data_IF_916198948383
#
_entry.id   IF_916198948383
#
_cell.length_a   1.000
_cell.length_b   1.000
_cell.length_c   1.000
_cell.angle_alpha   90.00
_cell.angle_beta   90.00
_cell.angle_gamma   90.00
#
_symmetry.space_group_name_H-M   'P 1'
#
loop_
_entity.id
_entity.type
_entity.pdbx_description
1 polymer ?
#
# COMPACT_ATOMS: atom_id res chain seq x y z
N UNK A 1 18.87 3.32 -13.72
CA UNK A 1 17.72 3.20 -12.82
C UNK A 1 16.28 3.63 -13.40
N UNK A 2 15.40 2.87 -13.75
CA UNK A 2 14.22 3.42 -14.62
C UNK A 2 13.90 4.36 -13.73
N UNK A 3 13.78 5.85 -13.89
CA UNK A 3 12.47 7.00 -13.09
C UNK A 3 11.36 6.38 -12.66
N UNK A 4 10.65 5.98 -11.36
CA UNK A 4 9.48 5.70 -11.28
C UNK A 4 8.25 6.88 -11.24
N UNK A 5 7.67 6.59 -12.10
CA UNK A 5 6.31 6.90 -12.74
C UNK A 5 5.81 7.74 -11.60
N UNK A 6 5.23 9.42 -11.53
CA UNK A 6 4.83 10.15 -9.99
C UNK A 6 3.83 9.47 -10.07
N UNK A 7 2.88 8.64 -11.05
CA UNK A 7 1.19 7.69 -10.38
C UNK A 7 1.86 6.90 -9.58
N UNK A 8 2.69 6.24 -9.59
CA UNK A 8 3.28 4.83 -8.89
C UNK A 8 3.63 5.36 -7.51
N UNK A 9 4.24 6.34 -7.77
CA UNK A 9 5.13 6.95 -6.35
C UNK A 9 3.81 7.54 -5.35
N UNK A 10 2.62 8.19 -5.90
CA UNK A 10 1.72 8.37 -5.74
C UNK A 10 1.07 7.19 -4.67
N UNK A 11 0.89 6.56 -5.69
CA UNK A 11 -0.25 4.74 -4.78
C UNK A 11 1.00 4.26 -4.09
N UNK A 12 1.96 4.29 -4.20
CA UNK A 12 3.18 3.78 -3.01
C UNK A 12 2.95 4.80 -1.57
N UNK A 13 2.74 5.83 -1.68
CA UNK A 13 2.52 7.08 -0.75
C UNK A 13 1.37 6.50 0.43
N UNK A 14 0.00 6.53 -0.60
CA UNK A 14 -1.03 6.41 -0.34
C UNK A 14 -1.34 4.88 1.36
N UNK A 15 -0.42 3.75 0.12
CA UNK A 15 -0.70 2.11 0.40
C UNK A 15 0.28 2.52 1.88
N UNK A 16 1.40 3.20 2.07
CA UNK A 16 2.36 3.32 3.28
C UNK A 16 1.54 3.58 4.15
N UNK A 17 0.47 4.28 4.27
CA UNK A 17 -0.53 4.66 5.51
C UNK A 17 -1.13 3.33 5.85
N UNK A 18 -1.36 2.26 5.25
CA UNK A 18 -1.75 0.90 5.78
C UNK A 18 -0.73 0.42 6.76
N UNK A 19 0.36 0.65 6.80
CA UNK A 19 1.34 -0.10 7.55
C UNK A 19 2.06 0.96 8.48
N UNK A 20 1.54 2.40 8.94
CA UNK A 20 1.72 2.76 10.15
C UNK A 20 1.45 2.28 11.42
N UNK A 21 1.60 1.62 12.51
CA UNK A 21 1.88 1.37 13.59
C UNK A 21 0.50 2.53 14.60
N UNK A 22 -0.55 2.94 13.80
CA UNK A 22 -1.51 3.86 14.55
C UNK A 22 -2.84 3.21 13.74
N UNK A 23 -3.96 3.66 14.82
CA UNK A 23 -5.18 3.29 14.29
C UNK A 23 -5.99 4.73 12.96
N UNK A 24 -6.04 3.03 12.13
CA UNK A 24 -6.63 3.78 10.64
C UNK A 24 -7.59 4.34 10.53
N UNK A 25 -8.04 5.11 9.99
CA UNK A 25 -9.69 6.36 10.47
C UNK A 25 -9.98 5.85 9.04
N UNK A 26 -11.59 6.45 8.42
CA UNK A 26 -12.30 6.40 7.74
C UNK A 26 -11.80 7.38 6.27
N UNK A 27 -11.03 9.07 6.98
CA UNK A 27 -10.96 9.60 6.26
C UNK A 27 -9.29 9.16 5.43
N UNK A 28 -8.80 8.41 6.23
CA UNK A 28 -7.31 7.78 5.45
C UNK A 28 -7.68 6.67 4.53
N UNK A 29 -8.86 5.78 5.18
CA UNK A 29 -9.25 4.97 4.16
C UNK A 29 -10.11 5.50 2.73
N UNK A 30 -10.96 6.83 2.86
CA UNK A 30 -11.18 7.81 1.81
C UNK A 30 -10.21 8.09 1.09
N UNK A 31 -9.28 8.86 1.47
CA UNK A 31 -7.91 9.46 1.28
C UNK A 31 -7.34 8.47 0.15
N UNK A 32 -6.91 7.05 0.14
CA UNK A 32 -6.52 6.29 -0.20
C UNK A 32 -7.24 5.77 -1.55
N UNK A 33 -8.55 5.49 -1.38
CA UNK A 33 -9.67 4.89 -2.62
C UNK A 33 -9.29 5.89 -3.31
N UNK A 34 -9.44 7.63 -2.89
CA UNK A 34 -9.41 9.09 -4.24
C UNK A 34 -7.88 8.77 -4.94
N UNK A 35 -6.76 8.18 -4.29
CA UNK A 35 -5.49 8.37 -4.80
C UNK A 35 -5.31 6.85 -5.81
N UNK A 36 -6.09 5.74 -5.85
CA UNK A 36 -6.14 4.95 -6.02
C UNK A 36 -7.01 5.35 -7.97
N UNK A 37 -8.14 5.73 -7.37
CA UNK A 37 -9.07 6.16 -8.65
C UNK A 37 -8.09 7.30 -10.22
N UNK A 38 -7.08 8.66 -8.44
CA UNK A 38 -6.66 9.68 -9.55
C UNK A 38 -5.64 8.62 -10.32
N UNK A 39 -4.96 7.78 -9.89
CA UNK A 39 -3.96 7.46 -10.92
C UNK A 39 -4.45 6.39 -11.79
N UNK A 40 -5.42 5.71 -11.98
CA UNK A 40 -5.82 5.59 -13.36
C UNK A 40 -5.42 3.93 -13.64
N UNK A 41 -4.81 3.05 -12.97
CA UNK A 41 -4.53 1.42 -12.92
C UNK A 41 -5.84 0.86 -12.48
N UNK A 42 -5.61 -0.01 -13.10
CA UNK A 42 -6.51 -1.37 -13.27
C UNK A 42 -6.83 -1.71 -11.98
N UNK A 43 -7.69 -2.42 -11.48
CA UNK A 43 -7.57 -3.39 -9.93
C UNK A 43 -6.93 -4.46 -9.76
N UNK A 44 -6.32 -5.23 -10.93
CA UNK A 44 -5.34 -6.10 -11.13
C UNK A 44 -3.89 -5.57 -10.77
N UNK A 45 -3.37 -4.53 -11.34
CA UNK A 45 -2.91 -4.01 -10.89
C UNK A 45 -2.59 -2.94 -9.98
N UNK A 46 -3.49 -2.54 -9.07
CA UNK A 46 -3.38 -1.79 -7.67
C UNK A 46 -3.41 -2.90 -6.70
N UNK A 47 -4.06 -4.10 -6.89
CA UNK A 47 -3.68 -4.89 -5.85
C UNK A 47 -2.18 -5.79 -5.97
N UNK A 48 -1.78 -5.47 -6.87
CA UNK A 48 -0.36 -5.69 -7.79
C UNK A 48 0.59 -5.01 -6.71
N UNK A 49 0.20 -3.76 -6.96
CA UNK A 49 1.11 -2.80 -6.04
C UNK A 49 0.93 -2.93 -4.88
N UNK A 50 -0.14 -2.90 -4.13
CA UNK A 50 -0.10 -3.35 -2.43
C UNK A 50 0.67 -4.61 -2.50
N UNK A 51 -0.03 -5.75 -2.85
CA UNK A 51 0.84 -7.03 -2.50
C UNK A 51 2.03 -7.10 -2.74
N UNK A 52 2.91 -7.42 -3.68
CA UNK A 52 4.03 -7.22 -4.65
C UNK A 52 5.10 -6.31 -3.89
N UNK A 53 4.63 -4.99 -4.23
CA UNK A 53 5.44 -3.64 -3.95
C UNK A 53 5.46 -3.19 -2.26
N UNK A 54 4.47 -3.04 -2.47
CA UNK A 54 4.64 -2.15 -0.75
C UNK A 54 4.43 -2.96 0.49
N UNK A 55 3.43 -4.44 0.25
CA UNK A 55 3.53 -5.00 1.84
C UNK A 55 4.70 -5.86 2.12
N UNK A 56 5.73 -6.19 1.23
CA UNK A 56 6.82 -7.06 1.30
C UNK A 56 7.79 -6.16 2.25
N UNK A 57 7.84 -5.12 1.58
CA UNK A 57 8.72 -3.74 2.11
C UNK A 57 8.43 -3.42 3.97
N UNK A 58 6.95 -3.25 4.01
CA UNK A 58 6.41 -2.21 4.85
C UNK A 58 5.84 -2.80 6.33
N UNK A 59 5.37 -4.32 5.69
CA UNK A 59 4.67 -5.34 6.33
C UNK A 59 5.98 -5.75 7.97
N UNK A 60 7.25 -4.85 7.70
CA UNK A 60 7.88 -5.38 8.95
C UNK A 60 7.66 -4.19 9.98
N UNK A 61 6.99 -3.42 9.48
CA UNK A 61 6.57 -1.95 10.68
C UNK A 61 6.00 -2.68 11.47
N UNK A 62 4.91 -3.30 11.34
CA UNK A 62 3.82 -3.39 11.95
C UNK A 62 4.11 -5.04 12.96
N UNK A 63 5.31 -5.23 12.70
CA UNK A 63 6.14 -6.55 13.74
C UNK A 63 6.85 -6.21 14.52
N UNK A 64 7.08 -4.40 14.77
CA UNK A 64 8.15 -3.95 15.63
C UNK A 64 7.52 -3.10 16.33
N UNK A 65 6.82 -2.84 17.54
CA UNK A 65 6.35 -1.26 18.35
C UNK A 65 7.60 -0.77 18.67
N UNK A 66 8.49 0.12 17.84
CA UNK A 66 9.19 0.52 18.14
C UNK A 66 8.63 2.17 17.46
N UNK A 67 8.33 3.19 18.38
CA UNK A 67 8.10 4.54 18.58
C UNK A 67 7.10 4.93 17.38
N UNK A 68 6.64 6.31 18.18
CA UNK A 68 5.51 7.11 16.80
C UNK A 68 6.44 6.91 15.00
N UNK A 69 5.83 6.26 14.53
CA UNK A 69 6.60 6.38 13.03
C UNK A 69 5.43 7.53 12.27
N UNK A 70 5.93 8.51 11.97
CA UNK A 70 5.80 10.07 11.06
C UNK A 70 5.11 9.31 10.00
N UNK A 71 5.42 7.80 9.37
CA UNK A 71 5.69 7.72 8.35
C UNK A 71 7.00 7.60 7.67
N UNK A 72 6.95 7.54 5.67
CA UNK A 72 7.89 7.19 5.02
C UNK A 72 8.08 8.06 3.85
N UNK A 73 9.14 9.24 3.86
CA UNK A 73 9.36 10.10 3.07
C UNK A 73 9.28 9.30 1.23
N UNK A 74 9.22 10.41 0.43
CA UNK A 74 8.98 10.01 -1.18
C UNK A 74 10.89 9.37 -1.46
N UNK A 75 11.76 10.04 -0.81
CA UNK A 75 12.82 9.92 -1.09
C UNK A 75 13.05 8.10 -0.62
N UNK A 76 12.17 7.90 1.01
CA UNK A 76 12.75 6.56 1.47
C UNK A 76 11.87 5.52 0.34
N UNK A 77 10.64 5.76 0.53
CA UNK A 77 10.00 4.74 -0.67
C UNK A 77 10.33 4.61 -2.28
N UNK A 78 11.29 5.45 -2.55
CA UNK A 78 11.73 5.54 -3.90
C UNK A 78 13.21 4.79 -3.95
N UNK A 79 13.74 4.32 -2.67
CA UNK A 79 14.84 4.06 -2.73
C UNK A 79 14.65 2.42 -2.28
N UNK A 80 13.77 1.75 -1.73
CA UNK A 80 13.62 1.02 -1.06
C UNK A 80 12.31 0.17 -1.79
N UNK A 81 10.92 0.72 -2.85
CA UNK A 81 10.29 0.19 -3.08
C UNK A 81 11.14 0.16 -4.57
N UNK A 82 10.58 -1.09 -5.41
CA UNK A 82 10.54 -1.20 -6.77
C UNK A 82 9.74 -1.91 -7.50
N UNK A 83 9.47 -1.04 -8.40
CA UNK A 83 8.53 -1.59 -10.15
C UNK A 83 9.00 -3.36 -9.98
N UNK A 84 7.52 -3.97 -9.75
CA UNK A 84 8.03 -5.74 -9.61
C UNK A 84 7.40 -5.66 -10.93
N UNK A 85 7.98 -6.23 -12.34
CA UNK A 85 6.86 -7.34 -13.04
C UNK A 85 6.55 -8.89 -12.44
N UNK A 86 5.37 -9.37 -13.09
CA UNK A 86 4.98 -10.56 -12.67
C UNK A 86 4.29 -10.78 -11.45
N UNK A 87 3.94 -11.77 -10.73
CA UNK A 87 3.24 -11.35 -9.92
C UNK A 87 3.45 -11.69 -9.13
N UNK A 88 2.67 -11.15 -7.56
CA UNK A 88 3.67 -10.99 -5.92
C UNK A 88 4.15 -12.46 -5.80
N UNK A 89 5.27 -11.91 -5.02
CA UNK A 89 6.02 -13.20 -4.27
C UNK A 89 5.44 -13.75 -2.81
N UNK A 90 4.70 -15.05 -3.39
CA UNK A 90 3.69 -16.07 -2.61
C UNK A 90 5.31 -16.18 -0.97
N UNK A 91 4.55 -15.67 0.12
CA UNK A 91 6.16 -16.13 1.01
C UNK A 91 5.17 -14.93 2.32
N UNK A 92 4.10 -14.20 1.84
CA UNK A 92 3.75 -13.76 3.35
C UNK A 92 2.36 -13.97 4.00
N UNK A 93 2.68 -14.82 5.18
CA UNK A 93 1.22 -15.61 5.57
C UNK A 93 1.94 -14.48 7.18
N UNK A 94 0.31 -14.75 8.08
CA UNK A 94 0.34 -14.09 9.52
C UNK A 94 -0.62 -13.50 9.68
N UNK A 95 -0.26 -12.62 10.96
CA UNK A 95 -1.88 -11.59 11.26
C UNK A 95 -1.86 -10.41 10.86
N UNK A 96 -0.37 -9.83 10.42
CA UNK A 96 -0.24 -8.55 9.24
C UNK A 96 -0.91 -8.67 7.98
N UNK A 97 -0.56 -9.88 7.65
CA UNK A 97 -1.43 -10.02 5.93
C UNK A 97 -3.52 -9.90 6.13
N UNK A 98 -3.49 -10.64 7.32
CA UNK A 98 -5.03 -10.37 7.47
C UNK A 98 -4.98 -9.07 7.98
N UNK A 99 -4.42 -8.53 8.88
CA UNK A 99 -5.01 -6.87 9.20
C UNK A 99 -4.68 -5.96 7.81
N UNK A 100 -3.56 -5.80 7.02
CA UNK A 100 -3.72 -5.20 5.47
C UNK A 100 -4.57 -5.48 4.51
N UNK A 101 -5.22 -7.15 4.51
CA UNK A 101 -6.42 -7.15 3.74
C UNK A 101 -8.05 -6.47 4.27
N UNK A 102 -7.83 -6.90 5.25
CA UNK A 102 -8.92 -5.96 6.30
C UNK A 102 -9.04 -4.71 5.78
N UNK A 103 -7.96 -4.12 6.06
CA UNK A 103 -7.73 -2.32 5.61
C UNK A 103 -8.18 -2.27 4.27
N UNK A 104 -7.35 -2.99 3.38
CA UNK A 104 -7.87 -2.95 2.10
C UNK A 104 -9.66 -2.70 1.19
N UNK A 105 -10.25 -4.11 2.41
CA UNK A 105 -11.46 -4.45 1.85
C UNK A 105 -12.15 -2.55 2.45
N UNK A 106 -11.87 -2.00 3.28
CA UNK A 106 -12.20 -0.91 3.76
C UNK A 106 -12.19 0.71 2.50
N UNK A 107 -10.85 0.31 2.02
CA UNK A 107 -10.41 0.80 1.41
C UNK A 107 -11.56 0.49 -0.23
N UNK A 108 -11.70 -0.87 -0.51
CA UNK A 108 -12.27 -1.46 -1.64
C UNK A 108 -14.13 -0.71 -1.63
N UNK A 109 -14.05 -1.06 -0.46
CA UNK A 109 -15.55 -0.66 -0.17
C UNK A 109 -15.86 0.49 -0.41
N UNK A 110 -15.06 1.81 -0.75
CA UNK A 110 -15.22 2.90 -1.05
C UNK A 110 -14.95 3.20 -2.36
N UNK A 111 -14.58 2.23 -3.78
CA UNK A 111 -14.30 2.06 -4.76
C UNK A 111 -15.15 1.57 -6.12
N UNK A 112 -15.26 2.02 -6.99
CA UNK A 112 -16.19 1.15 -7.85
C UNK A 112 -15.90 -0.37 -7.47
N UNK A 113 -16.96 -1.43 -8.12
CA UNK A 113 -17.56 -2.45 -7.80
C UNK A 113 -16.55 -3.37 -8.83
N UNK A 114 -15.34 -2.92 -9.27
CA UNK A 114 -14.24 -3.70 -9.99
C UNK A 114 -13.18 -3.58 -9.35
N UNK A 115 -12.78 -2.76 -8.41
CA UNK A 115 -12.11 -3.21 -6.90
C UNK A 115 -12.29 -3.96 -5.82
N UNK A 116 -13.62 -4.31 -5.92
CA UNK A 116 -13.84 -4.68 -4.39
C UNK A 116 -13.58 -6.49 -4.38
#
# INVERSE_FOLDING_TARGET
>A
MASVEPRRLALWRAFSSLFLDTDIDDQTFTYIARVVLETGYSPEQVQHILWAEVFPVLAANLRSVAGEWAGWSDAWLLENLQVMPGPARKGWGGSVRKEIARCWAEVAARLPPEFA
#
